data_IF_283723506005
#
_entry.id   IF_283723506005
#
_cell.length_a   1.000
_cell.length_b   1.000
_cell.length_c   1.000
_cell.angle_alpha   90.00
_cell.angle_beta   90.00
_cell.angle_gamma   90.00
#
_symmetry.space_group_name_H-M   'P 1'
#
loop_
_entity.id
_entity.type
_entity.pdbx_description
1 polymer ?
#
# COMPACT_ATOMS: atom_id res chain seq x y z
N UNK A 1 -18.32 -2.30 -11.06
CA UNK A 1 -18.89 -3.23 -10.32
C UNK A 1 -19.90 -2.76 -9.12
N UNK A 2 -21.14 -2.74 -8.73
CA UNK A 2 -21.86 -2.09 -7.48
C UNK A 2 -20.97 -3.13 -6.01
N UNK A 3 -20.29 -2.25 -5.32
CA UNK A 3 -19.93 -2.52 -3.74
C UNK A 3 -21.41 -2.76 -2.94
N UNK A 4 -21.20 -3.32 -2.16
CA UNK A 4 -23.01 -3.81 -1.19
C UNK A 4 -22.65 -3.06 0.40
N UNK A 5 -21.24 -3.49 0.99
CA UNK A 5 -20.57 -2.93 1.75
C UNK A 5 -20.12 -2.34 2.40
N UNK A 6 -19.33 -1.67 0.95
CA UNK A 6 -18.49 -0.41 1.06
C UNK A 6 -18.51 0.87 0.07
N UNK A 7 -17.96 1.69 0.35
CA UNK A 7 -18.48 3.01 -0.61
C UNK A 7 -16.66 3.21 -1.10
N UNK A 8 -16.43 2.92 -2.52
CA UNK A 8 -15.50 3.18 -3.35
C UNK A 8 -15.21 4.41 -4.22
N UNK A 9 -14.67 5.62 -3.91
CA UNK A 9 -14.52 6.26 -4.36
C UNK A 9 -12.99 6.83 -5.11
N UNK A 10 -12.93 6.28 -6.71
CA UNK A 10 -11.66 6.51 -7.44
C UNK A 10 -10.96 8.21 -7.40
N UNK A 11 -10.13 7.70 -7.11
CA UNK A 11 -8.56 9.77 -6.77
C UNK A 11 -8.37 9.87 -8.17
N UNK A 12 -7.93 8.72 -8.95
CA UNK A 12 -7.76 9.02 -10.31
C UNK A 12 -8.34 7.72 -11.48
N UNK A 13 -8.35 8.40 -12.96
CA UNK A 13 -8.25 7.18 -13.46
C UNK A 13 -7.50 6.15 -13.85
N UNK A 14 -6.27 5.81 -13.55
CA UNK A 14 -5.53 5.56 -13.89
C UNK A 14 -4.80 4.01 -12.48
N UNK A 15 -5.20 4.88 -11.22
CA UNK A 15 -5.15 4.04 -9.89
C UNK A 15 -5.71 5.16 -8.73
N UNK A 16 -6.00 4.33 -7.70
CA UNK A 16 -6.38 4.93 -6.37
C UNK A 16 -7.62 5.22 -5.99
N UNK A 17 -7.94 4.77 -5.12
CA UNK A 17 -9.24 4.39 -4.51
C UNK A 17 -9.56 4.78 -2.99
N UNK A 18 -10.39 5.76 -2.69
CA UNK A 18 -10.78 5.99 -1.17
C UNK A 18 -11.83 5.06 -0.98
N UNK A 19 -11.19 4.10 0.61
CA UNK A 19 -12.65 3.32 0.71
C UNK A 19 -13.26 3.69 1.76
N UNK A 20 -14.74 3.69 2.08
CA UNK A 20 -15.60 4.13 3.67
C UNK A 20 -16.06 3.45 3.67
N UNK A 21 -17.10 3.67 4.62
CA UNK A 21 -18.38 2.70 5.53
C UNK A 21 -17.64 1.26 6.01
N UNK A 22 -16.18 1.74 6.41
CA UNK A 22 -15.59 0.34 7.18
C UNK A 22 -15.06 0.76 8.86
N UNK A 23 -14.39 0.36 9.78
CA UNK A 23 -14.45 0.53 10.71
C UNK A 23 -13.17 -0.93 11.02
N UNK A 24 -12.13 -0.57 10.54
CA UNK A 24 -10.61 -1.59 10.69
C UNK A 24 -10.35 -2.10 12.02
N UNK A 25 -10.81 -1.38 12.98
CA UNK A 25 -10.81 -1.31 14.40
C UNK A 25 -11.53 -2.36 15.20
N UNK A 26 -12.95 -2.32 14.50
CA UNK A 26 -14.05 -2.33 15.01
C UNK A 26 -13.93 -4.39 14.33
N UNK A 27 -13.33 -4.76 13.73
CA UNK A 27 -13.04 -5.61 12.67
C UNK A 27 -13.86 -5.56 11.28
N UNK A 28 -13.67 -6.54 10.12
CA UNK A 28 -14.05 -6.22 8.85
C UNK A 28 -14.65 -7.55 8.58
N UNK A 29 -15.91 -7.93 8.03
CA UNK A 29 -16.43 -8.96 7.90
C UNK A 29 -16.04 -9.80 6.62
N UNK A 30 -16.68 -10.58 6.18
CA UNK A 30 -16.08 -11.18 4.99
C UNK A 30 -16.33 -10.61 3.47
N UNK A 31 -17.52 -10.21 3.60
CA UNK A 31 -18.04 -9.35 2.20
C UNK A 31 -17.15 -8.47 2.29
N UNK A 32 -16.98 -7.18 3.01
CA UNK A 32 -16.52 -6.22 3.42
C UNK A 32 -14.89 -6.43 3.20
N UNK A 33 -14.54 -7.48 3.32
CA UNK A 33 -12.72 -7.81 2.81
C UNK A 33 -12.68 -8.31 1.60
N UNK A 34 -13.98 -8.79 1.24
CA UNK A 34 -13.78 -9.56 -0.49
C UNK A 34 -14.17 -8.31 -1.00
N UNK A 35 -14.77 -7.23 -0.78
CA UNK A 35 -15.09 -6.34 -1.72
C UNK A 35 -13.70 -5.34 -1.84
N UNK A 36 -13.34 -5.39 -0.53
CA UNK A 36 -11.85 -4.74 -0.08
C UNK A 36 -10.77 -4.87 -1.42
N UNK A 37 -11.02 -6.49 -1.02
CA UNK A 37 -9.75 -6.79 -2.09
C UNK A 37 -10.24 -7.01 -3.30
N UNK A 38 -11.46 -6.67 -4.04
CA UNK A 38 -11.50 -6.59 -5.43
C UNK A 38 -10.94 -5.41 -5.96
N UNK A 39 -11.71 -4.14 -4.99
CA UNK A 39 -11.16 -2.92 -4.75
C UNK A 39 -9.59 -2.91 -5.00
N UNK A 40 -8.94 -3.36 -4.33
CA UNK A 40 -7.66 -3.26 -4.35
C UNK A 40 -7.20 -3.91 -5.55
N UNK A 41 -7.42 -5.05 -6.46
CA UNK A 41 -6.63 -5.50 -7.46
C UNK A 41 -7.86 -4.26 -8.45
N UNK A 42 -8.93 -4.30 -8.51
CA UNK A 42 -9.04 -2.96 -9.86
C UNK A 42 -8.32 -1.79 -10.00
N UNK A 43 -8.07 -0.90 -8.52
CA UNK A 43 -7.37 0.38 -8.20
C UNK A 43 -6.10 0.34 -7.58
N UNK A 44 -5.25 -0.50 -7.45
CA UNK A 44 -3.78 -0.71 -7.56
C UNK A 44 -3.41 -0.05 -6.19
N UNK A 45 -4.30 0.39 -5.59
CA UNK A 45 -3.75 1.59 -4.18
C UNK A 45 -5.07 2.04 -3.54
N UNK A 46 -5.33 1.31 -2.17
CA UNK A 46 -6.17 1.71 -1.64
C UNK A 46 -6.71 2.28 -0.03
N UNK A 47 -6.98 3.66 0.12
CA UNK A 47 -7.05 4.53 1.03
C UNK A 47 -8.24 4.20 2.14
N UNK A 48 -7.90 4.19 3.32
CA UNK A 48 -8.36 4.39 4.38
C UNK A 48 -8.86 5.44 5.19
N UNK A 49 -9.50 6.28 5.13
CA UNK A 49 -9.36 7.34 6.07
C UNK A 49 -10.04 7.64 7.31
N UNK A 50 -9.26 8.23 8.85
CA UNK A 50 -9.84 7.86 9.62
C UNK A 50 -9.92 7.08 10.65
N UNK A 51 -9.04 6.33 10.35
CA UNK A 51 -8.80 4.74 10.73
C UNK A 51 -7.72 5.17 12.28
N UNK A 52 -8.06 4.30 13.68
CA UNK A 52 -7.19 4.56 14.59
C UNK A 52 -7.07 2.84 15.09
N UNK A 53 -5.97 2.53 14.85
CA UNK A 53 -5.51 1.00 14.55
C UNK A 53 -4.65 0.89 15.50
N UNK A 54 -4.28 -0.43 16.88
CA UNK A 54 -3.06 -1.10 17.26
C UNK A 54 -2.44 -1.55 16.30
N UNK A 55 -0.75 -1.62 16.64
CA UNK A 55 -0.21 -2.65 16.00
C UNK A 55 -1.13 -3.97 15.31
N UNK A 56 -1.52 -4.40 16.67
CA UNK A 56 -2.30 -6.07 16.96
C UNK A 56 -3.21 -5.63 15.50
N UNK A 57 -4.18 -4.90 15.35
CA UNK A 57 -5.05 -5.03 14.74
C UNK A 57 -4.76 -4.56 12.98
N UNK A 58 -3.45 -3.54 12.74
CA UNK A 58 -2.89 -3.37 11.47
C UNK A 58 -2.56 -4.28 11.03
N UNK A 59 -2.03 -4.84 12.02
CA UNK A 59 -0.90 -7.00 11.03
C UNK A 59 -2.47 -7.79 11.51
N UNK A 60 -3.42 -7.74 11.68
CA UNK A 60 -4.37 -8.77 11.88
C UNK A 60 -5.46 -8.55 10.73
N UNK A 61 -5.56 -7.13 9.97
CA UNK A 61 -5.97 -6.78 9.08
C UNK A 61 -5.68 -6.88 7.94
N UNK A 62 -4.08 -7.03 8.18
CA UNK A 62 -3.41 -6.63 6.44
C UNK A 62 -3.07 -8.83 6.05
N UNK A 63 -3.15 -9.24 7.55
CA UNK A 63 -2.81 -10.37 7.51
C UNK A 63 -3.96 -11.59 6.71
N UNK A 64 -5.12 -10.92 6.02
CA UNK A 64 -5.55 -11.22 5.85
C UNK A 64 -5.87 -11.24 4.06
N UNK A 65 -4.77 -9.85 3.84
CA UNK A 65 -4.67 -10.18 2.50
C UNK A 65 -3.24 -11.92 2.11
N UNK A 66 -2.91 -12.16 2.47
CA UNK A 66 -1.42 -13.15 2.82
C UNK A 66 -0.82 -13.08 3.78
N UNK A 67 0.45 -14.04 4.06
CA UNK A 67 1.31 -14.58 5.09
C UNK A 67 2.33 -13.04 4.81
N UNK A 68 2.00 -12.41 6.22
CA UNK A 68 3.32 -11.20 6.50
C UNK A 68 4.35 -11.56 6.39
N UNK A 69 5.05 -10.82 5.47
CA UNK A 69 6.64 -11.02 5.63
C UNK A 69 7.44 -10.24 6.76
N UNK A 70 8.72 -10.71 7.74
CA UNK A 70 8.61 -10.25 8.56
C UNK A 70 10.12 -8.76 7.89
N UNK A 71 9.76 -7.95 8.55
CA UNK A 71 10.18 -6.49 8.33
C UNK A 71 11.70 -6.83 7.53
N UNK A 72 12.44 -6.60 6.59
CA UNK A 72 13.68 -7.31 5.78
C UNK A 72 14.53 -6.36 5.66
N UNK A 73 13.89 -4.97 5.81
CA UNK A 73 14.60 -4.42 5.48
C UNK A 73 15.55 -3.27 6.39
N UNK A 74 17.26 -3.55 6.05
CA UNK A 74 17.90 -2.87 7.10
C UNK A 74 18.07 -1.61 6.91
N UNK A 75 17.80 -0.81 8.23
CA UNK A 75 17.96 0.71 7.98
C UNK A 75 16.69 1.07 8.57
N UNK A 76 15.67 0.40 8.47
CA UNK A 76 15.03 0.57 9.36
C UNK A 76 14.78 0.65 10.53
N UNK A 77 13.71 0.81 11.83
CA UNK A 77 13.61 1.01 13.43
C UNK A 77 12.81 -0.35 13.48
N UNK A 78 13.01 -1.07 13.74
CA UNK A 78 11.64 -2.70 14.07
C UNK A 78 11.22 -2.19 15.60
N UNK A 79 10.15 -2.99 15.51
CA UNK A 79 9.37 -2.71 16.90
C UNK A 79 9.63 -4.00 17.16
N UNK A 80 10.06 -3.96 18.38
CA UNK A 80 10.49 -4.99 19.23
C UNK A 80 9.38 -6.03 19.74
N UNK A 81 7.91 -5.39 19.45
CA UNK A 81 7.27 -6.45 19.73
C UNK A 81 6.33 -6.81 18.58
N UNK A 82 6.21 -6.02 17.83
CA UNK A 82 5.74 -6.54 16.15
C UNK A 82 7.00 -6.59 15.01
N UNK A 83 7.85 -7.82 15.24
CA UNK A 83 8.34 -7.86 14.00
C UNK A 83 8.37 -7.82 12.54
N UNK A 84 7.05 -7.42 12.65
CA UNK A 84 6.77 -7.81 11.50
C UNK A 84 6.34 -6.24 10.34
N UNK A 85 6.77 -4.99 11.77
CA UNK A 85 5.94 -3.70 11.09
C UNK A 85 7.29 -3.65 11.14
N UNK A 86 7.85 -2.84 10.09
CA UNK A 86 8.47 -1.57 10.48
C UNK A 86 8.69 0.00 10.55
N UNK A 87 9.25 0.53 11.13
CA UNK A 87 8.87 2.04 11.68
C UNK A 87 9.78 2.96 10.74
N UNK A 88 8.71 3.56 9.97
CA UNK A 88 9.62 4.97 9.11
C UNK A 88 9.28 6.50 10.03
N UNK A 89 10.35 6.52 10.40
CA UNK A 89 10.58 7.81 11.11
C UNK A 89 11.75 8.96 10.77
N UNK A 90 11.18 9.98 10.20
CA UNK A 90 12.21 11.11 10.03
C UNK A 90 12.11 12.85 10.10
N UNK A 91 12.68 12.94 10.86
CA UNK A 91 13.02 13.93 11.66
C UNK A 91 14.18 15.09 10.79
N UNK A 92 14.35 16.09 10.98
CA UNK A 92 15.14 17.14 10.95
C UNK A 92 16.49 16.48 11.26
N UNK A 93 16.82 15.59 11.99
CA UNK A 93 17.79 14.69 12.43
C UNK A 93 18.01 14.03 11.64
N UNK A 94 17.44 12.99 11.28
CA UNK A 94 17.02 12.03 10.61
C UNK A 94 16.39 12.06 8.94
N UNK A 95 16.29 12.66 8.42
CA UNK A 95 15.60 13.59 7.02
C UNK A 95 15.51 12.04 6.05
N UNK A 96 14.90 12.02 5.26
CA UNK A 96 14.86 11.25 4.67
C UNK A 96 15.62 10.60 3.46
N UNK A 97 16.00 9.57 2.95
CA UNK A 97 17.30 9.29 1.84
C UNK A 97 16.76 9.79 0.36
N UNK A 98 17.87 10.66 0.04
CA UNK A 98 17.39 11.27 -1.20
C UNK A 98 17.22 9.52 -2.28
N UNK A 99 17.23 8.49 -2.20
CA UNK A 99 17.09 6.66 -3.11
C UNK A 99 15.73 6.77 -2.77
N UNK A 100 15.16 7.26 -1.89
CA UNK A 100 13.72 6.70 -1.58
C UNK A 100 12.57 7.73 -2.41
N UNK A 101 13.32 8.81 -3.18
CA UNK A 101 12.36 9.60 -4.00
C UNK A 101 12.63 8.70 -5.55
N UNK A 102 12.64 7.95 -5.58
CA UNK A 102 13.02 7.26 -6.62
C UNK A 102 11.29 6.86 -7.15
N UNK A 103 11.17 6.34 -8.38
CA UNK A 103 10.30 5.12 -9.28
C UNK A 103 10.80 3.44 -7.90
N UNK A 104 9.87 2.94 -7.52
CA UNK A 104 10.52 1.47 -7.56
C UNK A 104 9.01 0.47 -7.11
N UNK A 105 9.19 -0.31 -6.75
CA UNK A 105 8.19 -1.41 -6.34
C UNK A 105 9.04 -2.92 -5.43
N UNK A 106 8.42 -2.88 -4.38
CA UNK A 106 9.03 -3.17 -3.26
C UNK A 106 9.72 -4.87 -3.39
N UNK A 107 10.22 -4.98 -2.95
CA UNK A 107 11.05 -6.88 -3.39
C UNK A 107 10.88 -7.21 -4.55
N UNK A 108 10.78 -6.47 -5.66
CA UNK A 108 10.88 -7.31 -6.82
C UNK A 108 11.87 -7.99 -7.27
N UNK A 109 12.79 -8.17 -6.65
CA UNK A 109 13.68 -9.04 -6.96
C UNK A 109 13.94 -10.08 -6.41
N UNK A 110 12.81 -10.59 -5.26
CA UNK A 110 12.42 -12.11 -5.07
C UNK A 110 11.99 -12.90 -5.67
N UNK A 111 11.73 -13.92 -6.33
CA UNK A 111 11.55 -15.05 -6.67
C UNK A 111 9.42 -14.99 -6.16
N UNK A 112 9.34 -14.89 -5.03
CA UNK A 112 7.74 -14.39 -5.21
C UNK A 112 8.12 -13.04 -4.17
N UNK A 113 7.81 -11.97 -4.89
CA UNK A 113 7.56 -10.78 -4.58
C UNK A 113 6.42 -10.74 -3.63
N UNK A 114 6.40 -9.70 -2.53
CA UNK A 114 4.83 -9.15 -1.82
C UNK A 114 3.89 -8.72 -3.10
N UNK A 115 2.73 -9.20 -2.10
CA UNK A 115 1.48 -8.97 -3.00
C UNK A 115 1.18 -7.01 -2.81
N UNK A 116 1.91 -6.31 -2.13
CA UNK A 116 1.17 -5.31 -1.46
C UNK A 116 2.33 -5.12 -0.34
N UNK A 117 2.02 -3.77 -0.14
CA UNK A 117 2.66 -2.93 1.30
C UNK A 117 1.09 -2.26 1.97
N UNK A 118 1.15 -2.73 3.65
CA UNK A 118 0.47 -2.28 4.44
C UNK A 118 0.81 -0.33 4.82
N UNK A 119 0.67 0.39 4.90
CA UNK A 119 0.96 1.60 5.66
C UNK A 119 0.27 2.36 6.49
N UNK A 120 0.96 2.65 7.93
CA UNK A 120 -0.16 3.49 8.64
C UNK A 120 0.46 4.60 8.92
N UNK A 121 -0.24 5.72 8.91
CA UNK A 121 0.33 6.99 8.59
C UNK A 121 0.14 7.02 10.47
N UNK A 122 0.93 7.53 10.59
CA UNK A 122 1.02 8.34 12.58
C UNK A 122 0.69 9.37 12.87
N UNK A 123 2.05 9.71 12.37
CA UNK A 123 2.49 11.52 12.71
C UNK A 123 2.78 12.08 10.61
N UNK A 124 1.85 12.70 10.58
CA UNK A 124 2.22 13.38 8.93
C UNK A 124 2.36 14.84 8.71
N UNK A 125 3.04 15.36 8.55
CA UNK A 125 3.07 16.97 8.52
C UNK A 125 2.53 17.68 8.21
N UNK A 126 2.18 18.79 7.88
CA UNK A 126 0.99 19.28 7.54
C UNK A 126 1.09 19.85 5.91
N UNK A 127 2.09 19.98 5.85
CA UNK A 127 2.98 20.16 3.96
C UNK A 127 4.01 18.85 3.78
N UNK A 128 3.85 18.96 2.81
CA UNK A 128 4.95 17.98 2.66
C UNK A 128 4.22 16.40 2.53
N UNK A 129 5.84 15.39 2.07
CA UNK A 129 5.90 14.48 2.43
C UNK A 129 5.07 13.39 1.91
N UNK A 130 4.64 13.91 0.52
CA UNK A 130 3.20 13.20 -0.02
C UNK A 130 3.75 11.66 -0.36
N UNK A 131 3.39 10.77 -0.49
CA UNK A 131 3.74 9.25 -1.22
C UNK A 131 2.48 9.02 -2.56
N UNK A 132 3.79 9.42 -3.95
CA UNK A 132 3.13 8.98 -5.14
C UNK A 132 2.95 7.27 -5.62
N UNK A 133 1.69 7.47 -5.98
CA UNK A 133 2.02 5.79 -6.75
C UNK A 133 1.76 6.04 -8.44
N UNK A 134 2.17 5.23 -9.06
CA UNK A 134 2.23 5.02 -10.57
C UNK A 134 1.47 3.41 -10.80
N UNK A 135 0.45 3.17 -11.91
CA UNK A 135 -0.16 2.01 -12.46
C UNK A 135 1.28 1.77 -13.41
N UNK A 136 2.23 0.96 -13.06
CA UNK A 136 3.36 0.24 -14.24
C UNK A 136 2.01 -0.40 -14.80
N UNK A 137 1.11 -1.43 -14.72
CA UNK A 137 0.60 -1.95 -16.14
C UNK A 137 -0.15 -1.00 -17.12
N UNK A 138 -0.85 0.27 -16.75
CA UNK A 138 -1.55 1.64 -17.05
C UNK A 138 -0.33 2.18 -18.07
N UNK A 139 0.85 1.83 -17.33
CA UNK A 139 2.03 2.71 -17.87
C UNK A 139 2.72 2.16 -19.11
N UNK A 140 2.63 0.79 -18.88
CA UNK A 140 3.27 0.20 -20.14
C UNK A 140 2.23 -0.48 -21.16
N UNK A 141 1.02 -0.38 -21.29
CA UNK A 141 -0.34 -0.12 -22.20
C UNK A 141 -0.13 1.07 -23.29
N UNK A 142 0.52 1.97 -22.13
CA UNK A 142 0.25 3.57 -23.14
C UNK A 142 1.56 3.33 -23.59
N UNK A 143 2.11 2.27 -24.00
CA UNK A 143 4.19 2.58 -24.72
C UNK A 143 3.00 1.72 -26.24
N UNK A 144 4.33 2.64 -26.99
CA UNK A 144 4.22 2.21 -28.27
C UNK A 144 4.49 0.80 -28.69
N UNK A 145 3.97 -0.14 -29.76
CA UNK A 145 4.05 -1.96 -30.04
C UNK A 145 5.69 -1.78 -30.14
N UNK A 146 6.35 -1.26 -30.54
CA UNK A 146 7.97 -0.73 -31.36
C UNK A 146 8.38 -1.00 -29.36
N UNK A 147 7.71 -0.23 -28.62
CA UNK A 147 8.96 0.03 -27.02
C UNK A 147 8.71 -1.11 -26.54
N UNK A 148 6.90 -2.08 -26.65
CA UNK A 148 7.10 -2.90 -25.68
C UNK A 148 7.76 -4.49 -26.66
N UNK A 149 7.58 -4.50 -27.70
CA UNK A 149 8.59 -5.22 -28.18
C UNK A 149 10.35 -5.27 -27.66
N UNK A 150 10.72 -3.84 -27.23
CA UNK A 150 11.99 -3.67 -27.14
C UNK A 150 12.37 -4.20 -25.59
N UNK A 151 11.22 -4.04 -25.05
CA UNK A 151 11.17 -4.29 -23.87
C UNK A 151 11.01 -5.92 -23.18
N UNK A 152 10.39 -6.68 -24.34
CA UNK A 152 10.43 -8.30 -24.24
C UNK A 152 11.85 -8.62 -24.62
N UNK A 153 12.61 -8.36 -25.30
CA UNK A 153 13.80 -8.61 -25.56
C UNK A 153 13.49 -9.16 -27.10
#
# INVERSE_FOLDING_TARGET
>A
MAYESITVESMSPACGAIISGVDLAGGVSNLQFDEIHTALLDRTVIIFRDQVLTETQHIEFTRRFGDLQPAAVSGFEKNADYPEIDILEYDDSNPPHVTRDLWHTDFVGREKPSMGTSLYARNIPPEGGDTIWVNSAAAYEGLSDRMKTHLEG
#
